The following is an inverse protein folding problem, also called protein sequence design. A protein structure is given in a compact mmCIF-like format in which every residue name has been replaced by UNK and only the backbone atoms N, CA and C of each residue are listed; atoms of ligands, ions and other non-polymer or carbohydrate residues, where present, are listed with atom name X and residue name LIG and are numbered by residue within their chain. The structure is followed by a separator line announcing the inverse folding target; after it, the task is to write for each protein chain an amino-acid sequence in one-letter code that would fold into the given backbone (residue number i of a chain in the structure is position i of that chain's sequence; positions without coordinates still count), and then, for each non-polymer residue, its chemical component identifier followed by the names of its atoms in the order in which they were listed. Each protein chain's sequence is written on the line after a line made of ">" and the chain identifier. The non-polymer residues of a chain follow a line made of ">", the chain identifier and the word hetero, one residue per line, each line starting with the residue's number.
data_IF_530386921874
#
_entry.id   IF_530386921874
#
_cell.length_a   1.000
_cell.length_b   1.000
_cell.length_c   1.000
_cell.angle_alpha   90.00
_cell.angle_beta   90.00
_cell.angle_gamma   90.00
#
_symmetry.space_group_name_H-M   'P 1'
#
loop_
_entity.id
_entity.type
_entity.pdbx_description
1 polymer ?
#
# COMPACT_ATOMS: atom_id res chain seq x y z
N UNK A 1 8.85 5.31 -0.64
CA UNK A 1 6.96 5.05 -0.48
C UNK A 1 6.73 6.50 -1.67
N UNK A 2 7.36 7.67 -0.85
CA UNK A 2 7.14 9.39 -1.80
C UNK A 2 7.77 8.75 -3.26
N UNK A 3 9.01 8.36 -3.25
CA UNK A 3 9.35 8.43 -4.72
C UNK A 3 8.42 7.31 -5.31
N UNK A 4 7.80 6.02 -4.81
CA UNK A 4 7.16 5.06 -5.42
C UNK A 4 6.12 5.60 -5.65
N UNK A 5 5.46 6.42 -5.21
CA UNK A 5 4.30 7.08 -5.61
C UNK A 5 4.14 8.39 -6.86
N UNK A 6 5.44 8.87 -6.57
CA UNK A 6 5.13 9.73 -7.89
C UNK A 6 5.93 8.86 -9.16
N UNK A 7 6.26 7.95 -9.19
CA UNK A 7 6.51 6.91 -10.19
C UNK A 7 5.57 6.76 -11.64
N UNK A 8 4.02 6.83 -11.06
CA UNK A 8 3.08 6.58 -11.80
C UNK A 8 2.30 7.54 -11.51
N UNK A 9 2.32 8.96 -11.38
CA UNK A 9 2.09 9.93 -11.73
C UNK A 9 1.59 10.45 -13.32
N UNK A 10 0.43 10.26 -14.05
CA UNK A 10 0.27 11.06 -15.30
C UNK A 10 -0.60 12.18 -15.18
N UNK A 11 0.21 12.88 -16.16
CA UNK A 11 -0.46 14.45 -16.59
C UNK A 11 -0.26 15.42 -15.94
N UNK A 12 0.32 15.14 -14.50
CA UNK A 12 0.69 16.55 -13.77
C UNK A 12 2.76 16.56 -13.35
N UNK A 13 2.70 17.51 -13.05
CA UNK A 13 4.42 18.03 -13.16
C UNK A 13 4.71 17.11 -11.97
N UNK A 14 5.71 16.24 -11.57
CA UNK A 14 6.35 16.04 -10.46
C UNK A 14 7.47 16.74 -9.79
N UNK A 15 6.89 17.81 -9.60
CA UNK A 15 7.87 18.66 -8.29
C UNK A 15 7.92 18.51 -7.15
N UNK A 16 8.72 19.33 -6.36
CA UNK A 16 8.79 19.17 -4.86
C UNK A 16 7.90 19.51 -4.10
N UNK A 17 7.16 20.44 -4.39
CA UNK A 17 5.73 20.29 -3.61
C UNK A 17 4.52 19.84 -3.54
N UNK A 18 4.40 18.59 -4.90
CA UNK A 18 3.70 17.47 -4.99
C UNK A 18 4.38 16.54 -4.01
N UNK A 19 5.30 15.99 -3.90
CA UNK A 19 5.86 15.51 -3.11
C UNK A 19 6.35 15.70 -1.64
N UNK A 20 6.05 16.80 -1.24
CA UNK A 20 6.37 17.19 0.09
C UNK A 20 4.32 16.83 0.23
N UNK A 21 3.36 17.31 -0.35
CA UNK A 21 2.12 17.37 -0.19
C UNK A 21 1.30 15.78 -0.09
N UNK A 22 2.14 15.01 -1.13
CA UNK A 22 2.22 13.40 -0.69
C UNK A 22 2.93 12.95 0.91
N UNK A 23 3.90 13.45 1.13
CA UNK A 23 4.26 12.94 2.15
C UNK A 23 3.59 13.65 3.78
N UNK A 24 3.19 14.82 3.84
CA UNK A 24 2.46 15.09 4.67
C UNK A 24 0.94 14.07 4.92
N UNK A 25 0.13 13.94 3.50
CA UNK A 25 -0.62 13.36 3.47
C UNK A 25 -0.29 11.74 4.16
N UNK A 26 0.32 11.02 3.76
CA UNK A 26 1.00 9.41 4.30
C UNK A 26 1.19 9.72 5.60
N UNK A 27 1.81 10.56 6.40
CA UNK A 27 2.03 11.19 7.92
C UNK A 27 0.73 11.35 8.53
N UNK A 28 0.05 12.16 7.79
CA UNK A 28 -1.87 12.22 8.06
C UNK A 28 -2.52 10.91 8.47
N UNK A 29 -2.23 9.89 7.47
CA UNK A 29 -3.06 9.12 7.14
C UNK A 29 -2.64 7.75 8.20
N UNK A 30 -0.95 8.03 8.51
CA UNK A 30 -0.71 7.53 9.61
C UNK A 30 -0.79 7.94 11.16
N UNK A 31 -2.12 8.76 11.34
CA UNK A 31 -2.38 9.00 12.47
C UNK A 31 -4.04 8.39 12.89
N UNK A 32 -4.50 7.91 11.80
CA UNK A 32 -5.62 7.29 11.41
C UNK A 32 -5.63 5.58 12.12
N UNK A 33 -6.44 5.58 13.22
CA UNK A 33 -6.36 4.09 14.26
C UNK A 33 -6.58 2.80 12.93
N UNK A 34 -7.38 3.29 11.93
CA UNK A 34 -7.94 2.67 11.34
C UNK A 34 -6.89 1.75 10.35
N UNK A 35 -5.86 2.81 9.93
CA UNK A 35 -4.97 2.68 8.86
C UNK A 35 -3.90 2.02 9.56
N UNK A 36 -3.54 2.38 10.71
CA UNK A 36 -2.50 2.17 11.75
C UNK A 36 -2.66 0.30 12.01
N UNK A 37 -3.75 0.01 12.51
CA UNK A 37 -4.77 -1.31 12.59
C UNK A 37 -4.69 -2.52 11.29
N UNK A 38 -4.71 -1.74 10.39
CA UNK A 38 -4.49 -2.30 9.11
C UNK A 38 -3.11 -2.42 8.63
N UNK A 39 -1.88 -1.85 8.45
CA UNK A 39 -0.47 -1.82 8.49
C UNK A 39 -0.46 -2.97 10.10
N UNK A 40 -0.36 -3.01 11.05
CA UNK A 40 -0.07 -3.87 12.08
C UNK A 40 -0.58 -5.17 11.34
N UNK A 41 -2.09 -5.49 11.15
CA UNK A 41 -2.15 -6.80 10.66
C UNK A 41 -1.45 -7.92 9.39
N UNK A 42 -1.18 -6.44 8.31
CA UNK A 42 -0.23 -7.04 7.42
C UNK A 42 1.16 -7.44 8.18
N UNK A 43 1.92 -6.36 8.57
CA UNK A 43 3.17 -6.61 9.46
C UNK A 43 3.19 -7.76 9.65
N UNK A 44 2.35 -8.26 10.86
CA UNK A 44 2.66 -9.04 11.74
C UNK A 44 2.26 -10.68 11.40
N UNK A 45 1.37 -10.50 10.32
CA UNK A 45 0.99 -12.23 9.69
C UNK A 45 2.53 -11.74 8.24
N UNK A 46 2.94 -11.28 7.87
CA UNK A 46 4.13 -11.74 6.98
C UNK A 46 5.17 -11.38 7.89
N UNK A 47 5.93 -11.15 9.17
CA UNK A 47 6.70 -11.61 10.01
C UNK A 47 6.53 -13.03 10.52
N UNK A 48 5.10 -13.43 10.81
CA UNK A 48 4.70 -14.91 10.93
C UNK A 48 5.09 -15.95 9.88
N UNK A 49 5.07 -15.45 8.58
CA UNK A 49 4.87 -16.43 7.77
C UNK A 49 6.17 -16.43 7.12
N UNK A 50 7.22 -15.11 7.24
CA UNK A 50 8.96 -15.58 7.10
C UNK A 50 9.31 -16.22 8.26
N UNK A 51 8.72 -16.46 9.54
CA UNK A 51 9.49 -17.36 10.62
C UNK A 51 8.99 -18.32 10.36
N UNK A 52 8.16 -19.24 9.71
CA UNK A 52 7.24 -20.19 9.21
C UNK A 52 6.44 -20.65 10.94
N UNK A 53 5.89 -19.46 11.51
CA UNK A 53 5.16 -20.07 12.66
C UNK A 53 4.07 -20.50 12.74
N UNK A 54 3.49 -20.82 11.47
CA UNK A 54 2.18 -21.35 11.50
C UNK A 54 3.09 -22.79 10.62
N UNK A 55 2.32 -23.80 11.12
CA UNK A 55 2.47 -24.70 10.69
C UNK A 55 1.21 -25.20 9.52
N UNK A 56 2.32 -25.94 8.50
CA UNK A 56 0.87 -26.27 7.17
C UNK A 56 1.06 -24.90 6.27
N UNK A 57 1.26 -23.54 6.37
CA UNK A 57 1.59 -22.59 5.94
C UNK A 57 2.97 -22.51 5.26
N UNK A 58 2.66 -22.28 3.78
CA UNK A 58 4.49 -21.92 3.21
C UNK A 58 3.96 -21.01 2.30
N UNK A 59 4.39 -19.47 2.15
CA UNK A 59 4.39 -18.36 1.20
C UNK A 59 5.47 -18.05 0.46
N UNK A 60 6.65 -18.96 1.27
CA UNK A 60 8.21 -18.15 0.71
C UNK A 60 8.04 -18.10 -1.24
N UNK A 61 7.20 -18.50 -2.12
CA UNK A 61 7.03 -18.66 -3.30
C UNK A 61 6.15 -17.46 -3.67
N UNK A 62 5.48 -16.73 -3.12
CA UNK A 62 4.61 -15.97 -3.01
C UNK A 62 3.17 -16.41 -3.81
N UNK A 63 2.60 -17.41 -3.24
CA UNK A 63 1.54 -18.33 -3.91
C UNK A 63 0.62 -17.22 -4.34
N UNK A 64 -0.03 -17.67 -5.69
CA UNK A 64 -1.08 -17.00 -6.12
C UNK A 64 -2.31 -17.03 -5.92
N UNK A 65 -2.58 -17.85 -4.41
CA UNK A 65 -4.08 -17.50 -4.13
C UNK A 65 -4.04 -17.14 -2.69
N UNK A 66 -2.77 -16.27 -2.07
CA UNK A 66 -2.92 -15.62 -1.00
C UNK A 66 -3.98 -14.10 -1.81
N UNK A 67 -5.03 -14.01 -1.47
CA UNK A 67 -5.57 -13.29 -1.58
C UNK A 67 -5.79 -11.88 -0.78
N UNK A 68 -5.93 -12.19 0.58
CA UNK A 68 -5.91 -11.46 2.05
C UNK A 68 -4.84 -10.09 1.69
N UNK A 69 -3.74 -10.12 0.81
CA UNK A 69 -2.87 -8.84 0.78
C UNK A 69 -3.53 -8.44 -0.20
N UNK A 70 -4.54 -8.70 -0.98
CA UNK A 70 -4.94 -7.36 -2.31
C UNK A 70 -6.17 -7.20 -1.05
N UNK A 71 -6.91 -7.86 -0.47
CA UNK A 71 -8.37 -7.59 0.33
C UNK A 71 -7.37 -6.52 1.19
N UNK A 72 -6.14 -6.66 1.99
CA UNK A 72 -6.03 -5.41 2.70
C UNK A 72 -5.59 -4.54 2.30
N UNK A 73 -4.87 -4.11 0.80
CA UNK A 73 -4.43 -3.63 -0.01
C UNK A 73 -5.98 -2.10 -0.30
N UNK A 74 -7.03 -3.23 -0.52
CA UNK A 74 -8.31 -1.73 -1.05
C UNK A 74 -8.56 -1.67 0.38
N UNK A 75 -8.42 -2.26 1.45
CA UNK A 75 -9.36 -1.62 2.67
C UNK A 75 -8.82 -0.58 3.14
N UNK A 76 -7.31 -0.49 2.81
CA UNK A 76 -6.45 0.49 3.47
C UNK A 76 -6.42 1.97 2.70
N UNK A 77 -6.59 1.52 1.27
CA UNK A 77 -6.94 2.77 0.37
C UNK A 77 -8.90 3.16 0.13
N UNK A 78 -9.61 2.36 0.73
CA UNK A 78 -10.49 3.13 0.81
C UNK A 78 -10.79 3.40 1.96
N UNK A 79 -10.35 3.30 3.33
CA UNK A 79 -10.19 3.68 4.25
C UNK A 79 -9.92 4.87 4.06
N UNK A 80 -8.30 5.82 3.21
CA UNK A 80 -8.10 6.98 3.02
C UNK A 80 -8.55 7.76 2.28
N UNK A 81 -8.91 7.36 1.14
CA UNK A 81 -9.40 8.26 -0.26
C UNK A 81 -11.32 7.25 -0.55
N UNK A 82 -11.75 6.49 0.06
CA UNK A 82 -12.99 6.06 -0.26
C UNK A 82 -12.60 5.15 -1.84
N UNK A 83 -13.63 4.46 -2.32
CA UNK A 83 -13.96 3.55 -3.71
C UNK A 83 -13.17 4.27 -4.46
N UNK A 84 -12.75 5.68 -4.90
CA UNK A 84 -11.83 6.04 -6.16
C UNK A 84 -10.09 5.40 -6.14
N UNK A 85 -10.41 5.39 -4.69
CA UNK A 85 -8.20 4.38 -4.22
C UNK A 85 -8.41 3.34 -5.04
N UNK A 86 -9.60 2.55 -5.46
CA UNK A 86 -9.40 0.98 -5.51
C UNK A 86 -8.54 1.30 -7.02
N UNK A 87 -9.19 1.82 -7.78
CA UNK A 87 -8.23 1.71 -9.27
C UNK A 87 -7.16 2.56 -9.29
N UNK A 88 -6.41 3.65 -8.33
CA UNK A 88 -5.49 3.72 -8.49
C UNK A 88 -4.96 2.77 -7.62
N UNK A 89 -4.73 1.55 -6.68
CA UNK A 89 -4.45 1.04 -5.82
C UNK A 89 -4.03 -0.34 -6.44
N UNK A 90 -4.88 -0.68 -7.83
CA UNK A 90 -4.99 -1.43 -8.92
C UNK A 90 -3.30 -1.40 -9.72
N UNK A 91 -3.38 -0.33 -9.66
CA UNK A 91 -2.17 0.11 -11.04
C UNK A 91 -1.25 -0.36 -10.08
N UNK A 92 -1.02 0.30 -8.70
CA UNK A 92 0.31 0.30 -7.89
C UNK A 92 0.86 -1.44 -7.28
N UNK A 93 -0.50 -2.12 -7.34
CA UNK A 93 -0.30 -3.21 -6.87
C UNK A 93 0.54 -3.96 -8.15
N UNK A 94 -0.19 -3.96 -10.01
CA UNK A 94 0.50 -4.37 -10.19
C UNK A 94 2.00 -4.11 -11.74
N UNK A 95 2.58 -2.79 -10.62
CA UNK A 95 3.05 -2.25 -11.37
C UNK A 95 4.53 -2.11 -10.46
N UNK A 96 4.24 -2.35 -8.98
CA UNK A 96 5.18 -2.43 -8.21
C UNK A 96 6.29 -1.40 -7.86
N UNK A 97 6.13 -0.21 -8.04
CA UNK A 97 7.28 0.59 -8.28
C UNK A 97 8.13 1.31 -6.81
N UNK A 98 9.58 1.35 -7.11
CA UNK A 98 10.06 1.65 -6.45
C UNK A 98 10.22 0.78 -5.41
N UNK A 99 10.08 0.76 -3.70
CA UNK A 99 10.34 0.04 -2.52
C UNK A 99 8.94 -0.77 -2.52
N UNK A 100 8.21 -1.13 -3.24
CA UNK A 100 7.09 -1.81 -3.44
C UNK A 100 7.66 -3.42 -4.23
N UNK A 101 8.40 -3.35 -5.45
CA UNK A 101 8.75 -4.36 -5.92
C UNK A 101 10.01 -5.25 -4.76
N UNK A 102 10.22 -4.89 -3.56
CA UNK A 102 11.18 -5.42 -2.78
C UNK A 102 10.60 -5.93 -1.58
N UNK A 103 9.01 -5.79 -1.15
CA UNK A 103 8.74 -5.92 -0.30
C UNK A 103 7.91 -7.52 -0.17
N UNK A 104 7.63 -8.21 1.00
CA UNK A 104 6.85 -9.57 1.36
C UNK A 104 5.76 -9.30 0.42
N UNK A 105 4.57 -10.44 0.64
CA UNK A 105 3.80 -10.37 -0.18
C UNK A 105 2.51 -10.00 0.77
N UNK A 106 2.53 -9.68 1.84
CA UNK A 106 1.41 -9.09 2.45
C UNK A 106 1.49 -7.53 2.75
N UNK A 107 3.34 -7.12 2.67
CA UNK A 107 3.57 -5.92 2.76
C UNK A 107 3.63 -4.64 1.55
N UNK A 108 3.56 -5.49 0.59
CA UNK A 108 4.08 -5.07 -1.33
C UNK A 108 2.37 -4.33 -1.29
N UNK A 109 1.77 -4.59 -0.78
CA UNK A 109 -0.01 -4.54 -1.35
C UNK A 109 -0.74 -3.81 -0.01
N UNK A 110 -0.50 -3.90 1.24
CA UNK A 110 -0.72 -2.91 2.14
C UNK A 110 -0.12 -1.50 2.07
N UNK A 111 0.98 -1.34 1.50
CA UNK A 111 2.34 -0.28 1.18
C UNK A 111 1.64 0.18 -0.07
N UNK A 112 1.50 -0.26 -0.96
CA UNK A 112 0.80 -0.30 -2.49
C UNK A 112 -0.81 0.57 -2.54
N UNK A 113 -1.51 0.02 -1.00
CA UNK A 113 -2.65 0.38 -1.00
C UNK A 113 -2.77 1.68 -0.07
N UNK A 114 -1.76 2.21 1.00
CA UNK A 114 -1.55 3.21 1.36
C UNK A 114 -0.93 4.66 0.39
N UNK A 115 -0.17 3.98 -0.07
CA UNK A 115 0.54 4.68 -1.38
C UNK A 115 -0.66 5.45 -2.71
N UNK A 116 -1.47 4.54 -3.07
CA UNK A 116 -2.77 4.77 -3.79
C UNK A 116 -3.56 5.58 -3.32
N UNK A 117 -4.17 5.42 -1.78
CA UNK A 117 -5.04 6.05 -0.63
C UNK A 117 -4.65 7.53 -0.74
N UNK A 118 -3.45 7.08 -0.39
CA UNK A 118 -3.08 9.04 -0.13
C UNK A 118 -2.97 9.59 -1.17
N UNK A 119 -2.21 9.51 -2.40
CA UNK A 119 -2.42 9.57 -3.86
C UNK A 119 -3.75 9.83 -4.61
N UNK A 120 -4.99 9.40 -4.57
CA UNK A 120 -5.95 9.51 -5.03
C UNK A 120 -6.58 11.12 -3.55
N UNK A 121 -5.55 10.91 -2.48
CA UNK A 121 -6.66 11.58 -1.81
C UNK A 121 -6.19 12.82 -1.99
N UNK A 122 -4.63 13.53 -1.78
CA UNK A 122 -4.31 14.72 -2.27
C UNK A 122 -4.58 15.20 -3.85
N UNK A 123 -5.51 14.33 -4.87
CA UNK A 123 -5.59 15.13 -5.85
C UNK A 123 -7.41 15.31 -5.23
N UNK A 124 -7.75 15.29 -4.24
CA UNK A 124 -9.75 15.18 -4.33
C UNK A 124 -9.70 16.80 -3.74
N UNK A 125 -8.64 17.11 -2.84
CA UNK A 125 -8.73 18.40 -2.26
C UNK A 125 -7.39 19.63 -3.08
#
# INVERSE_FOLDING_TARGET
>A
MVEAGMELCVGVEVDQALKDKLKKQILKSLEDLNVIALLMAAFQVEETFQNHRVSEVNVDDDPAYLYTDEVLGIAISNQIAGTKATFNFKRYDEEKPGIISTLGPMVDDIIAGLIAGCMSKIFEE
#
